data_IF_768515465779
#
_entry.id   IF_768515465779
#
_cell.length_a   1.000
_cell.length_b   1.000
_cell.length_c   1.000
_cell.angle_alpha   90.00
_cell.angle_beta   90.00
_cell.angle_gamma   90.00
#
_symmetry.space_group_name_H-M   'P 1'
#
loop_
_entity.id
_entity.type
_entity.pdbx_description
1 polymer ?
#
# COMPACT_ATOMS: atom_id res chain seq x y z
N UNK A 1 -30.38 53.04 -14.70
CA UNK A 1 -30.65 52.07 -13.57
C UNK A 1 -29.60 50.86 -13.69
N UNK A 2 -28.71 50.89 -12.18
CA UNK A 2 -28.08 50.03 -12.60
C UNK A 2 -27.74 49.18 -12.22
N UNK A 3 -27.91 47.32 -12.82
CA UNK A 3 -28.07 46.73 -12.62
C UNK A 3 -26.68 46.03 -12.37
N UNK A 4 -26.66 45.56 -10.67
CA UNK A 4 -25.74 44.87 -10.27
C UNK A 4 -25.56 43.51 -10.25
N UNK A 5 -24.79 42.92 -11.23
CA UNK A 5 -24.77 41.26 -11.40
C UNK A 5 -23.93 40.57 -10.52
N UNK A 6 -24.65 39.61 -9.60
CA UNK A 6 -23.87 39.31 -8.94
C UNK A 6 -22.49 38.04 -9.28
N UNK A 7 -21.90 38.81 -7.75
CA UNK A 7 -20.22 37.83 -8.49
C UNK A 7 -20.91 36.01 -8.06
N UNK A 8 -21.97 35.68 -8.99
CA UNK A 8 -22.23 34.03 -8.14
C UNK A 8 -21.55 33.18 -9.53
N UNK A 9 -20.83 33.80 -10.40
CA UNK A 9 -20.23 32.99 -11.74
C UNK A 9 -18.85 33.03 -11.33
N UNK A 10 -17.99 32.83 -10.30
CA UNK A 10 -16.73 32.34 -10.45
C UNK A 10 -16.83 30.97 -10.63
N UNK A 11 -16.40 30.74 -12.15
CA UNK A 11 -16.84 28.98 -12.58
C UNK A 11 -16.12 28.34 -11.81
N UNK A 12 -17.13 27.35 -10.79
CA UNK A 12 -16.36 26.72 -9.81
C UNK A 12 -15.69 25.52 -10.51
N UNK A 13 -14.83 25.52 -10.49
CA UNK A 13 -13.90 24.56 -11.02
C UNK A 13 -13.96 23.60 -10.08
N UNK A 14 -14.90 22.97 -9.04
CA UNK A 14 -14.72 22.25 -7.91
C UNK A 14 -15.34 20.42 -9.00
N UNK A 15 -14.46 19.19 -8.47
CA UNK A 15 -15.09 18.09 -9.66
C UNK A 15 -16.54 17.83 -9.26
N UNK A 16 -17.04 18.84 -8.32
CA UNK A 16 -18.70 18.88 -8.10
C UNK A 16 -19.32 19.78 -8.75
N UNK A 17 -19.06 20.83 -9.64
CA UNK A 17 -19.69 22.13 -9.97
C UNK A 17 -20.47 21.40 -11.42
N UNK A 18 -20.39 20.58 -11.53
CA UNK A 18 -21.95 19.94 -12.92
C UNK A 18 -20.75 19.96 -14.24
N UNK A 19 -21.05 19.12 -15.61
CA UNK A 19 -20.34 18.93 -16.64
C UNK A 19 -19.57 18.00 -16.54
N UNK A 20 -18.86 17.49 -15.91
CA UNK A 20 -18.14 16.49 -15.81
C UNK A 20 -18.71 14.91 -15.31
N UNK A 21 -18.26 14.28 -16.32
CA UNK A 21 -18.92 12.81 -16.08
C UNK A 21 -18.86 12.44 -15.27
N UNK A 22 -19.35 11.43 -14.15
CA UNK A 22 -18.56 10.72 -12.73
C UNK A 22 -18.24 9.84 -13.10
N UNK A 23 -17.99 9.35 -14.21
CA UNK A 23 -17.31 8.13 -14.90
C UNK A 23 -16.02 8.64 -15.99
N UNK A 24 -15.67 9.84 -15.67
CA UNK A 24 -14.63 9.94 -16.71
C UNK A 24 -13.20 10.00 -15.74
N UNK A 25 -13.23 9.04 -16.13
CA UNK A 25 -12.18 8.26 -14.93
C UNK A 25 -11.17 7.04 -16.31
N UNK A 26 -10.03 7.12 -16.35
CA UNK A 26 -9.65 6.87 -17.84
C UNK A 26 -9.20 5.01 -16.92
N UNK A 27 -9.47 4.32 -18.45
CA UNK A 27 -9.93 2.81 -18.57
C UNK A 27 -8.63 2.70 -17.47
N UNK A 28 -7.12 2.56 -17.70
CA UNK A 28 -5.88 2.85 -17.17
C UNK A 28 -5.55 3.04 -15.71
N UNK A 29 -6.41 3.70 -15.32
CA UNK A 29 -6.64 3.92 -13.82
C UNK A 29 -7.39 3.12 -12.99
N UNK A 30 -8.59 2.86 -13.85
CA UNK A 30 -9.41 2.07 -13.06
C UNK A 30 -8.76 0.34 -12.99
N UNK A 31 -8.26 -0.03 -13.68
CA UNK A 31 -7.53 -1.39 -14.59
C UNK A 31 -6.66 -1.65 -12.85
N UNK A 32 -5.97 -0.47 -12.78
CA UNK A 32 -4.61 0.10 -11.76
C UNK A 32 -5.57 -0.44 -10.13
N UNK A 33 -6.40 -0.04 -10.14
CA UNK A 33 -7.45 -0.37 -8.52
C UNK A 33 -7.64 -1.60 -8.57
N UNK A 34 -8.35 -2.08 -9.44
CA UNK A 34 -8.60 -3.36 -9.49
C UNK A 34 -7.69 -4.21 -9.32
N UNK A 35 -6.68 -4.17 -10.35
CA UNK A 35 -4.98 -4.70 -9.75
C UNK A 35 -4.89 -4.80 -8.09
N UNK A 36 -5.00 -3.55 -7.78
CA UNK A 36 -4.40 -3.28 -6.15
C UNK A 36 -5.71 -4.18 -5.37
N UNK A 37 -7.23 -3.84 -5.62
CA UNK A 37 -7.83 -4.72 -4.59
C UNK A 37 -7.50 -5.92 -5.13
N UNK A 38 -7.23 -6.49 -5.94
CA UNK A 38 -6.74 -8.48 -5.97
C UNK A 38 -5.80 -8.36 -5.36
N UNK A 39 -4.46 -8.11 -5.41
CA UNK A 39 -3.37 -8.19 -4.34
C UNK A 39 -3.34 -8.02 -3.14
N UNK A 40 -4.18 -7.08 -2.65
CA UNK A 40 -5.14 -7.19 -1.06
C UNK A 40 -5.50 -8.08 -0.76
N UNK A 41 -6.51 -8.11 -2.04
CA UNK A 41 -6.59 -9.53 -0.95
C UNK A 41 -6.27 -11.29 -1.27
N UNK A 42 -5.14 -11.33 -2.13
CA UNK A 42 -4.26 -11.98 -1.89
C UNK A 42 -3.43 -12.13 -0.59
N UNK A 43 -2.72 -10.66 0.13
CA UNK A 43 -2.47 -10.65 1.21
C UNK A 43 -2.77 -11.04 2.23
N UNK A 44 -4.30 -10.78 2.09
CA UNK A 44 -5.36 -10.91 3.13
C UNK A 44 -5.28 -12.52 3.58
N UNK A 45 -5.50 -13.30 2.19
CA UNK A 45 -5.84 -14.49 2.40
C UNK A 45 -4.55 -15.16 3.29
N UNK A 46 -3.48 -14.96 2.89
CA UNK A 46 -2.24 -15.21 3.44
C UNK A 46 -2.38 -14.92 4.82
N UNK A 47 -2.36 -13.59 5.20
CA UNK A 47 -2.58 -13.34 6.53
C UNK A 47 -3.90 -14.19 7.54
N UNK A 48 -4.80 -14.19 7.01
CA UNK A 48 -5.78 -14.84 7.82
C UNK A 48 -5.08 -16.61 8.05
N UNK A 49 -4.46 -17.27 7.12
CA UNK A 49 -3.89 -18.61 7.08
C UNK A 49 -2.95 -18.39 8.01
N UNK A 50 -1.90 -17.83 8.24
CA UNK A 50 -1.00 -17.21 8.83
C UNK A 50 -1.42 -17.40 10.21
N UNK A 51 -2.31 -16.16 10.89
CA UNK A 51 -2.94 -16.44 11.95
C UNK A 51 -3.62 -17.55 12.44
N UNK A 52 -4.74 -18.16 11.60
CA UNK A 52 -5.27 -19.31 11.65
C UNK A 52 -3.85 -20.76 12.44
N UNK A 53 -2.48 -20.64 11.63
CA UNK A 53 -2.01 -21.34 11.91
C UNK A 53 -0.81 -20.91 12.87
N UNK A 54 -1.24 -19.48 13.38
CA UNK A 54 -0.73 -19.06 14.90
C UNK A 54 -1.13 -20.02 15.84
N UNK A 55 -2.52 -19.37 15.56
CA UNK A 55 -3.69 -20.07 17.23
C UNK A 55 -3.45 -21.35 17.22
N UNK A 56 -3.29 -22.10 15.83
CA UNK A 56 -3.60 -23.87 15.92
C UNK A 56 -2.34 -24.58 16.03
N UNK A 57 -1.27 -23.47 16.64
CA UNK A 57 -0.10 -23.99 17.35
C UNK A 57 0.36 -23.54 18.56
N UNK A 58 0.77 -24.61 19.46
CA UNK A 58 1.14 -23.97 20.86
C UNK A 58 2.69 -23.67 21.18
N UNK A 59 3.91 -24.14 20.26
CA UNK A 59 4.74 -23.64 19.62
C UNK A 59 5.30 -22.78 18.83
N UNK A 60 5.97 -22.08 18.75
CA UNK A 60 6.57 -21.03 17.56
C UNK A 60 7.84 -21.09 17.68
N UNK A 61 8.70 -21.01 16.55
CA UNK A 61 9.63 -21.02 16.76
C UNK A 61 10.52 -19.61 16.67
N UNK A 62 11.29 -19.62 17.20
CA UNK A 62 12.11 -18.36 17.94
C UNK A 62 12.49 -17.96 16.68
N UNK A 63 12.32 -16.27 16.11
CA UNK A 63 12.59 -15.29 15.67
C UNK A 63 13.72 -15.82 15.16
N UNK A 64 14.12 -15.53 16.20
CA UNK A 64 15.81 -14.89 16.37
C UNK A 64 16.58 -16.13 16.28
N UNK A 65 16.22 -17.44 15.87
CA UNK A 65 17.12 -18.48 15.61
C UNK A 65 16.48 -18.64 13.93
N UNK A 66 15.47 -18.67 13.24
CA UNK A 66 14.89 -18.42 12.28
C UNK A 66 15.69 -17.50 11.10
N UNK A 67 15.90 -16.41 11.52
CA UNK A 67 15.98 -15.40 10.95
C UNK A 67 17.39 -15.17 11.01
N UNK A 68 18.90 -15.79 11.53
CA UNK A 68 19.79 -15.84 11.89
C UNK A 68 21.08 -15.69 10.32
N UNK A 69 20.33 -16.14 9.64
CA UNK A 69 21.50 -16.14 8.12
C UNK A 69 20.81 -15.12 7.38
N UNK A 70 22.48 -14.29 7.29
CA UNK A 70 22.46 -13.33 6.06
C UNK A 70 22.38 -14.45 4.60
N UNK A 71 22.36 -14.53 3.53
CA UNK A 71 22.75 -15.12 2.73
C UNK A 71 23.75 -14.82 1.88
N UNK A 72 24.72 -15.16 2.04
CA UNK A 72 25.92 -15.09 1.27
C UNK A 72 27.45 -14.37 2.44
N UNK A 73 26.81 -13.93 3.57
CA UNK A 73 28.07 -13.34 4.29
C UNK A 73 28.12 -14.14 5.65
N UNK A 74 26.72 -14.65 6.72
CA UNK A 74 27.13 -15.00 7.87
C UNK A 74 26.33 -16.18 8.11
N UNK A 75 26.90 -17.20 8.75
CA UNK A 75 25.80 -18.38 9.15
C UNK A 75 25.28 -17.98 10.50
N UNK A 76 25.62 -17.15 11.43
CA UNK A 76 25.28 -17.34 12.49
C UNK A 76 25.39 -15.96 13.16
N UNK A 77 25.17 -15.31 14.19
CA UNK A 77 25.36 -14.00 14.46
C UNK A 77 24.75 -12.78 14.67
N UNK A 78 23.33 -12.65 13.10
CA UNK A 78 22.80 -11.66 13.51
C UNK A 78 21.28 -11.48 13.09
N UNK A 79 20.73 -11.75 14.05
CA UNK A 79 19.18 -11.96 14.16
C UNK A 79 18.47 -11.28 13.57
N UNK A 80 17.53 -11.04 12.77
CA UNK A 80 16.90 -9.88 11.82
C UNK A 80 17.04 -8.85 11.26
N UNK A 81 18.62 -8.96 10.84
CA UNK A 81 19.15 -7.69 10.57
C UNK A 81 19.26 -7.78 9.00
N UNK A 82 19.31 -8.87 8.10
CA UNK A 82 18.79 -8.92 7.02
C UNK A 82 17.43 -8.25 7.08
N UNK A 83 16.29 -8.93 7.22
CA UNK A 83 15.04 -8.43 7.23
C UNK A 83 14.85 -7.25 7.52
N UNK A 84 15.43 -6.03 8.49
CA UNK A 84 15.68 -5.41 8.48
C UNK A 84 16.12 -4.28 7.78
N UNK A 85 17.41 -4.63 6.99
CA UNK A 85 18.02 -4.09 5.89
C UNK A 85 16.72 -3.94 4.10
N UNK A 86 16.29 -4.92 4.23
CA UNK A 86 15.14 -5.53 2.87
C UNK A 86 14.33 -4.00 2.95
N UNK A 87 13.67 -3.92 4.41
CA UNK A 87 12.17 -3.28 4.80
C UNK A 87 12.96 -1.91 4.66
N UNK A 88 13.84 -1.45 5.05
CA UNK A 88 14.43 0.18 5.24
C UNK A 88 14.60 0.00 3.62
N UNK A 89 15.67 -0.73 2.80
CA UNK A 89 15.61 -0.52 1.61
C UNK A 89 14.24 0.32 0.56
N UNK A 90 13.22 -0.81 0.96
CA UNK A 90 11.81 -1.10 0.08
C UNK A 90 10.71 0.44 0.72
N UNK A 91 11.52 0.68 1.94
CA UNK A 91 10.74 2.32 2.12
C UNK A 91 11.20 3.02 1.74
N UNK A 92 12.94 3.13 1.34
CA UNK A 92 13.36 4.38 1.43
C UNK A 92 13.12 4.24 -0.47
N UNK A 93 13.11 3.38 -1.05
CA UNK A 93 12.47 3.11 -2.59
C UNK A 93 11.20 3.79 -2.67
N UNK A 94 10.45 3.77 -2.24
CA UNK A 94 8.73 4.27 -2.02
C UNK A 94 9.17 5.75 -1.59
N UNK A 95 10.05 6.06 -1.23
CA UNK A 95 10.11 7.82 -0.37
C UNK A 95 10.83 8.75 -1.99
N UNK A 96 11.64 7.50 -2.04
CA UNK A 96 12.17 8.31 -3.79
C UNK A 96 11.49 8.21 -5.16
N UNK A 97 10.84 7.55 -4.87
CA UNK A 97 9.76 7.75 -6.00
C UNK A 97 8.50 8.60 -6.26
N UNK A 98 8.86 10.08 -6.75
CA UNK A 98 8.44 10.95 -6.84
C UNK A 98 8.16 11.27 -8.16
#
# INVERSE_FOLDING_TARGET
MSTTVSQLDEIRTDAWAGGKSPFDVEYGKLMMWFFLISDAFTFSAFLIYYGAQRFSKLTWPEPDKVFQSIPGVADAGYPLVFVGLMTFILIMSSVTMV
#
